data_IF_894070493890
#
_entry.id   IF_894070493890
#
_cell.length_a   1.000
_cell.length_b   1.000
_cell.length_c   1.000
_cell.angle_alpha   90.00
_cell.angle_beta   90.00
_cell.angle_gamma   90.00
#
_symmetry.space_group_name_H-M   'P 1'
#
loop_
_entity.id
_entity.type
_entity.pdbx_description
1 polymer ?
#
# COMPACT_ATOMS: atom_id res chain seq x y z
N UNK A 1 -31.57 6.07 11.49
CA UNK A 1 -31.03 7.12 10.17
C UNK A 1 -29.72 6.93 9.47
N UNK A 2 -29.76 6.99 8.44
CA UNK A 2 -28.22 6.76 7.44
C UNK A 2 -27.28 8.38 8.32
N UNK A 3 -26.25 8.36 8.72
CA UNK A 3 -25.58 9.85 9.33
C UNK A 3 -24.92 10.64 7.95
N UNK A 4 -25.33 11.47 7.71
CA UNK A 4 -25.15 13.26 7.18
C UNK A 4 -23.66 12.78 7.25
N UNK A 5 -22.71 13.76 6.64
CA UNK A 5 -21.55 13.71 6.33
C UNK A 5 -21.09 15.30 7.90
N UNK A 6 -22.18 16.20 8.02
CA UNK A 6 -22.08 16.87 9.22
C UNK A 6 -22.39 16.26 10.62
N UNK A 7 -23.14 14.65 9.89
CA UNK A 7 -23.53 14.40 11.47
C UNK A 7 -21.85 13.40 12.06
N UNK A 8 -20.94 13.13 11.35
CA UNK A 8 -19.74 12.34 11.09
C UNK A 8 -18.45 13.52 11.59
N UNK A 9 -18.41 14.80 11.34
CA UNK A 9 -17.79 15.58 11.43
C UNK A 9 -17.92 16.07 12.97
N UNK A 10 -19.35 16.21 13.06
CA UNK A 10 -19.53 16.53 14.65
C UNK A 10 -19.85 15.54 15.57
N UNK A 11 -19.31 14.19 15.08
CA UNK A 11 -18.94 12.95 16.20
C UNK A 11 -17.86 12.88 16.12
N UNK A 12 -16.52 13.24 15.26
CA UNK A 12 -15.39 13.27 15.10
C UNK A 12 -14.89 13.94 15.83
N UNK A 13 -15.10 15.54 16.16
CA UNK A 13 -15.21 16.47 16.79
C UNK A 13 -15.33 16.62 18.82
N UNK A 14 -16.31 15.25 18.59
CA UNK A 14 -16.51 14.69 20.33
C UNK A 14 -15.71 13.78 20.78
N UNK A 15 -14.60 13.79 19.71
CA UNK A 15 -13.82 12.12 20.10
C UNK A 15 -14.69 10.74 19.21
N UNK A 16 -15.38 10.59 18.69
CA UNK A 16 -15.80 9.62 17.92
C UNK A 16 -14.80 9.14 17.21
N UNK A 17 -14.50 7.75 16.85
CA UNK A 17 -13.71 7.18 15.96
C UNK A 17 -14.42 6.63 14.78
N UNK A 18 -14.02 7.13 13.49
CA UNK A 18 -14.95 6.42 12.57
C UNK A 18 -14.70 4.98 12.86
N UNK A 19 -16.62 4.25 12.54
CA UNK A 19 -16.77 3.46 12.20
C UNK A 19 -17.31 2.83 11.14
N UNK A 20 -16.30 2.19 10.06
CA UNK A 20 -17.16 1.50 9.01
C UNK A 20 -18.51 0.84 9.53
N UNK A 21 -19.27 0.66 7.96
CA UNK A 21 -19.83 1.16 7.01
C UNK A 21 -20.09 2.90 6.90
N UNK A 22 -19.36 3.22 6.08
CA UNK A 22 -19.81 5.20 5.43
C UNK A 22 -21.36 5.17 4.83
N UNK A 23 -22.74 4.39 5.06
CA UNK A 23 -23.17 4.14 4.07
C UNK A 23 -24.81 5.52 3.70
N UNK A 24 -24.46 6.39 4.81
CA UNK A 24 -25.18 7.96 4.51
C UNK A 24 -24.67 8.52 3.37
N UNK A 25 -23.26 7.95 2.69
CA UNK A 25 -22.76 9.40 1.71
C UNK A 25 -22.63 8.72 0.34
N UNK A 26 -23.14 7.87 -0.07
CA UNK A 26 -23.37 6.74 -0.97
C UNK A 26 -24.91 7.04 -1.70
N UNK A 27 -25.06 7.87 -3.20
CA UNK A 27 -26.15 7.70 -3.97
C UNK A 27 -25.69 7.40 -5.12
N UNK A 28 -26.81 6.42 -5.36
CA UNK A 28 -26.61 5.74 -6.43
C UNK A 28 -25.32 5.38 -7.18
N UNK A 29 -24.76 4.34 -5.56
CA UNK A 29 -23.69 3.60 -5.93
C UNK A 29 -22.22 4.74 -6.26
N UNK A 30 -22.15 5.87 -5.55
CA UNK A 30 -21.06 6.84 -5.66
C UNK A 30 -21.18 7.49 -4.80
N UNK A 31 -20.30 8.51 -4.43
CA UNK A 31 -19.64 8.92 -2.85
C UNK A 31 -20.63 10.32 -3.43
N UNK A 32 -21.33 11.11 -2.88
CA UNK A 32 -22.31 12.43 -2.86
C UNK A 32 -21.24 13.38 -3.19
N UNK A 33 -21.17 14.29 -4.05
CA UNK A 33 -19.98 15.41 -4.38
C UNK A 33 -20.31 16.62 -3.33
N UNK A 34 -21.35 17.20 -3.15
CA UNK A 34 -21.20 17.67 -1.88
C UNK A 34 -20.57 17.17 -0.32
N UNK A 35 -21.09 16.21 -0.15
CA UNK A 35 -20.50 15.56 1.07
C UNK A 35 -19.01 15.71 0.69
N UNK A 36 -18.46 15.39 -0.41
CA UNK A 36 -16.46 15.29 -0.60
C UNK A 36 -16.07 16.63 -0.48
N UNK A 37 -17.22 17.75 -1.15
CA UNK A 37 -16.41 18.85 -1.10
C UNK A 37 -16.60 19.59 0.53
N UNK A 38 -17.50 19.01 1.76
CA UNK A 38 -17.54 19.44 3.15
C UNK A 38 -16.51 18.94 3.54
N UNK A 39 -16.13 17.49 2.95
CA UNK A 39 -14.86 16.76 4.00
C UNK A 39 -13.85 17.45 3.35
N UNK A 40 -13.50 17.95 2.28
CA UNK A 40 -12.26 18.34 1.88
C UNK A 40 -12.23 20.05 2.43
N UNK A 41 -13.08 20.62 2.60
CA UNK A 41 -12.71 21.72 3.46
C UNK A 41 -12.69 21.80 4.94
N UNK A 42 -13.30 20.62 5.40
CA UNK A 42 -12.72 20.26 7.07
C UNK A 42 -11.39 19.53 7.00
N UNK A 43 -10.98 18.87 5.96
CA UNK A 43 -9.45 18.42 6.33
C UNK A 43 -8.64 20.15 6.26
N UNK A 44 -8.80 21.18 5.66
CA UNK A 44 -8.28 22.54 5.44
C UNK A 44 -8.05 23.04 6.83
N UNK A 45 -9.33 22.73 7.75
CA UNK A 45 -9.34 23.62 8.81
C UNK A 45 -9.68 22.87 10.35
N UNK A 46 -9.67 21.57 10.06
CA UNK A 46 -9.96 20.56 11.76
C UNK A 46 -8.42 20.06 12.51
N UNK A 47 -8.69 19.90 13.48
CA UNK A 47 -7.23 19.63 14.37
C UNK A 47 -7.60 18.01 13.69
N UNK A 48 -6.15 17.48 13.98
CA UNK A 48 -5.10 16.23 13.70
C UNK A 48 -5.84 15.21 13.99
N UNK A 49 -6.58 14.97 15.18
CA UNK A 49 -7.46 14.02 15.30
C UNK A 49 -8.71 13.94 14.29
N UNK A 50 -9.34 14.72 14.21
CA UNK A 50 -10.31 14.98 13.28
C UNK A 50 -9.97 14.48 11.94
N UNK A 51 -9.10 15.17 11.71
CA UNK A 51 -8.85 14.93 10.07
C UNK A 51 -8.73 13.59 9.86
N UNK A 52 -7.05 12.84 10.97
CA UNK A 52 -7.41 11.24 10.58
C UNK A 52 -8.75 10.48 10.38
N UNK A 53 -10.08 10.89 11.21
CA UNK A 53 -11.22 10.11 11.17
C UNK A 53 -11.54 10.78 9.78
N UNK A 54 -11.15 11.81 9.44
CA UNK A 54 -11.85 12.37 8.17
C UNK A 54 -11.16 11.61 6.89
N UNK A 55 -9.83 11.31 6.96
CA UNK A 55 -9.35 10.27 5.66
C UNK A 55 -9.99 9.21 6.02
N UNK A 56 -10.02 8.32 7.42
CA UNK A 56 -10.56 7.08 7.36
C UNK A 56 -12.21 6.61 6.43
N UNK A 57 -13.26 7.98 6.61
CA UNK A 57 -14.37 7.94 6.16
C UNK A 57 -14.16 7.89 4.59
N UNK A 58 -13.42 8.99 3.97
CA UNK A 58 -12.96 9.28 2.92
C UNK A 58 -12.47 8.38 1.67
N UNK A 59 -11.74 6.81 2.48
CA UNK A 59 -11.10 5.83 2.04
C UNK A 59 -12.21 4.39 2.14
N UNK A 60 -13.21 4.80 3.04
CA UNK A 60 -13.85 3.59 3.18
C UNK A 60 -15.13 3.96 2.39
N UNK A 61 -15.05 5.29 2.04
CA UNK A 61 -16.26 5.71 0.71
C UNK A 61 -15.56 5.33 -0.58
N UNK A 62 -13.97 5.65 -0.19
CA UNK A 62 -13.79 5.46 -2.38
C UNK A 62 -13.61 3.62 -2.22
N UNK A 63 -13.36 2.55 -1.67
CA UNK A 63 -13.26 1.46 -1.53
C UNK A 63 -14.56 0.73 -1.61
N UNK A 64 -15.29 1.68 -0.61
CA UNK A 64 -17.01 0.43 -1.28
C UNK A 64 -17.38 0.61 -2.23
N UNK A 65 -16.76 2.11 -3.47
CA UNK A 65 -17.85 2.61 -4.46
C UNK A 65 -16.79 1.86 -5.49
N UNK A 66 -16.29 1.00 -5.33
CA UNK A 66 -14.98 0.62 -6.10
C UNK A 66 -15.77 -0.28 -6.77
N UNK A 67 -16.14 -1.05 -8.12
CA UNK A 67 -16.52 -2.05 -8.65
C UNK A 67 -15.20 -3.35 -8.37
N UNK A 68 -14.54 -3.27 -7.96
CA UNK A 68 -13.62 -4.60 -7.73
C UNK A 68 -14.07 -5.10 -6.42
N UNK A 69 -14.48 -4.30 -5.43
CA UNK A 69 -14.75 -4.75 -4.01
C UNK A 69 -15.24 -5.85 -3.74
N UNK A 70 -16.17 -6.21 -4.76
CA UNK A 70 -17.06 -7.62 -4.41
C UNK A 70 -16.14 -8.80 -4.78
N UNK A 71 -15.41 -8.58 -5.81
CA UNK A 71 -14.05 -9.48 -5.83
C UNK A 71 -13.01 -9.63 -4.94
N UNK A 72 -13.44 -8.26 -3.39
CA UNK A 72 -12.41 -8.73 -2.29
C UNK A 72 -10.83 -7.89 -3.10
N UNK A 73 -11.23 -7.35 -4.07
CA UNK A 73 -9.99 -6.06 -3.80
C UNK A 73 -10.56 -5.00 -2.65
N UNK A 74 -9.00 -4.45 -2.42
CA UNK A 74 -8.89 -3.10 -1.48
C UNK A 74 -8.27 -2.03 -1.79
N UNK A 75 -9.29 -1.49 -3.45
CA UNK A 75 -8.71 -0.30 -3.81
C UNK A 75 -9.01 1.12 -3.99
N UNK A 76 -8.43 1.81 -3.81
CA UNK A 76 -8.64 3.18 -4.08
C UNK A 76 -8.53 4.06 -5.42
N UNK A 77 -9.54 3.85 -6.45
CA UNK A 77 -9.32 4.33 -7.79
C UNK A 77 -10.72 5.79 -8.08
N UNK A 78 -11.61 5.94 -6.82
CA UNK A 78 -12.30 7.11 -6.92
C UNK A 78 -11.47 8.52 -7.14
N UNK A 79 -11.34 9.37 -8.68
CA UNK A 79 -10.30 10.55 -8.95
C UNK A 79 -10.32 11.35 -7.46
N UNK A 80 -11.72 12.10 -7.74
CA UNK A 80 -11.93 13.24 -6.77
C UNK A 80 -11.36 13.05 -5.22
N UNK A 81 -11.57 11.17 -4.82
CA UNK A 81 -11.18 11.13 -3.21
C UNK A 81 -9.28 11.31 -3.45
N UNK A 82 -9.15 10.79 -4.57
CA UNK A 82 -7.78 10.66 -4.29
C UNK A 82 -7.08 12.37 -4.38
N UNK A 83 -7.20 13.08 -5.03
CA UNK A 83 -7.45 14.38 -5.54
C UNK A 83 -7.71 14.98 -4.23
N UNK A 84 -8.81 15.13 -3.11
CA UNK A 84 -8.76 15.30 -1.72
C UNK A 84 -8.06 14.97 -1.06
N UNK A 85 -7.62 13.74 -0.60
CA UNK A 85 -6.14 13.57 -0.35
C UNK A 85 -4.98 14.22 -0.46
N UNK A 86 -4.68 14.16 -1.45
CA UNK A 86 -3.69 14.85 -1.97
C UNK A 86 -3.53 16.30 -1.43
N UNK A 87 -4.62 16.94 -1.95
CA UNK A 87 -4.70 18.66 -1.76
C UNK A 87 -4.70 19.18 -0.54
N UNK A 88 -5.52 18.54 0.31
CA UNK A 88 -5.96 18.75 1.31
C UNK A 88 -5.66 18.27 2.69
N UNK A 89 -5.26 16.79 2.87
CA UNK A 89 -4.91 16.17 3.72
C UNK A 89 -3.24 15.99 4.02
N UNK A 90 -2.80 16.59 2.97
CA UNK A 90 -0.93 16.09 3.02
C UNK A 90 -0.89 18.11 3.22
N UNK A 91 -1.84 18.75 4.14
CA UNK A 91 -0.48 19.76 4.12
C UNK A 91 0.26 19.99 5.26
N UNK A 92 -0.72 19.80 6.25
CA UNK A 92 -0.45 19.94 7.79
C UNK A 92 0.42 18.60 8.41
N UNK A 93 1.67 18.80 9.10
CA UNK A 93 2.33 17.77 9.59
C UNK A 93 2.06 17.18 10.69
N UNK A 94 0.43 16.13 10.53
CA UNK A 94 0.20 15.53 11.54
C UNK A 94 -0.38 14.04 11.35
N UNK A 95 -1.46 13.93 12.32
CA UNK A 95 -2.02 12.66 12.23
C UNK A 95 -2.96 12.56 10.82
N UNK A 96 -3.65 13.31 10.22
CA UNK A 96 -4.37 13.33 9.18
C UNK A 96 -3.62 13.12 8.12
N UNK A 97 -2.04 13.78 7.83
CA UNK A 97 -1.63 13.92 6.37
C UNK A 97 -0.94 11.98 6.85
N UNK A 98 -0.10 11.59 8.11
CA UNK A 98 -0.01 10.41 7.89
C UNK A 98 -0.73 9.08 7.43
N UNK A 99 -2.12 9.23 8.03
CA UNK A 99 -3.62 8.24 7.60
C UNK A 99 -3.45 8.92 5.96
N UNK A 100 -3.86 9.89 5.32
CA UNK A 100 -3.71 10.09 3.53
C UNK A 100 -2.19 9.03 3.19
N UNK A 101 -1.10 9.52 3.81
CA UNK A 101 -0.05 8.95 3.08
C UNK A 101 -0.39 7.49 2.99
N UNK A 102 -0.46 6.95 4.20
CA UNK A 102 -0.30 5.46 4.42
C UNK A 102 -1.69 4.57 3.25
N UNK A 103 -2.65 5.48 3.03
CA UNK A 103 -3.99 5.33 2.39
C UNK A 103 -3.75 5.59 0.72
N UNK A 104 -3.13 6.02 0.56
CA UNK A 104 -2.68 6.67 -0.64
C UNK A 104 -1.12 5.33 -1.09
N UNK A 105 -1.01 5.16 -0.52
CA UNK A 105 0.40 4.20 -0.33
C UNK A 105 -0.15 3.22 -0.58
N UNK A 106 -1.06 2.19 -0.09
CA UNK A 106 -1.25 1.08 0.30
C UNK A 106 -2.28 0.92 -0.62
N UNK A 107 -3.50 1.85 -1.24
CA UNK A 107 -4.97 1.31 -1.88
C UNK A 107 -4.83 2.02 -3.46
N UNK A 108 -4.15 2.85 -3.32
CA UNK A 108 -3.88 3.57 -4.91
C UNK A 108 -3.09 2.70 -5.69
N UNK A 109 -3.11 2.76 -7.43
CA UNK A 109 -1.81 2.59 -8.19
C UNK A 109 -1.18 3.97 -8.25
N UNK A 110 0.31 2.82 -8.83
CA UNK A 110 1.30 3.78 -8.87
C UNK A 110 0.96 4.87 -9.90
N UNK A 111 0.10 4.76 -11.08
CA UNK A 111 -0.19 5.47 -12.00
C UNK A 111 -1.06 6.57 -11.70
N UNK A 112 -2.26 5.84 -10.88
CA UNK A 112 -2.98 7.31 -10.58
C UNK A 112 -2.62 8.28 -9.70
N UNK A 113 -1.55 8.06 -8.55
CA UNK A 113 -0.49 8.49 -8.20
C UNK A 113 0.19 9.52 -9.17
N UNK A 114 0.94 9.39 -10.01
CA UNK A 114 2.08 9.60 -10.80
C UNK A 114 1.60 11.06 -11.12
N UNK A 115 0.42 11.48 -11.49
CA UNK A 115 0.17 12.87 -11.49
C UNK A 115 0.18 14.57 -10.72
N UNK A 116 0.43 13.58 -9.16
CA UNK A 116 0.37 14.44 -8.51
C UNK A 116 2.12 14.71 -7.80
N UNK A 117 3.07 14.02 -8.79
CA UNK A 117 4.70 14.10 -7.92
C UNK A 117 5.12 15.45 -7.58
N UNK A 118 4.34 16.32 -7.54
CA UNK A 118 5.10 17.78 -7.67
C UNK A 118 4.57 17.81 -6.20
N UNK A 119 3.44 18.10 -5.72
CA UNK A 119 2.74 17.65 -4.49
C UNK A 119 3.42 16.95 -3.42
N UNK A 120 3.41 15.32 -3.95
CA UNK A 120 4.70 14.70 -3.02
C UNK A 120 5.85 15.54 -3.06
N UNK A 121 6.74 15.51 -3.70
CA UNK A 121 7.60 16.61 -3.87
C UNK A 121 7.82 17.67 -2.70
N UNK A 122 6.95 18.48 -2.88
CA UNK A 122 6.50 19.69 -1.87
C UNK A 122 5.99 19.23 -0.50
N UNK A 123 5.31 18.10 -0.24
CA UNK A 123 5.20 17.21 1.16
C UNK A 123 6.82 17.09 2.00
N UNK A 124 7.49 16.60 1.17
CA UNK A 124 8.39 15.48 1.75
C UNK A 124 9.68 16.77 1.62
N UNK A 125 9.49 17.96 0.98
CA UNK A 125 10.30 18.92 1.26
C UNK A 125 10.35 19.98 2.65
N UNK A 126 8.75 19.68 2.85
CA UNK A 126 8.21 20.73 3.95
C UNK A 126 8.15 20.42 5.16
N UNK A 127 8.56 18.58 5.11
CA UNK A 127 8.28 17.91 6.41
C UNK A 127 8.74 16.34 5.83
N UNK A 128 10.11 15.92 6.10
CA UNK A 128 10.34 14.88 5.10
C UNK A 128 10.23 13.79 6.34
N UNK A 129 9.50 12.36 6.20
CA UNK A 129 9.20 11.72 6.92
C UNK A 129 9.05 10.15 6.29
N UNK A 130 9.33 8.97 6.37
CA UNK A 130 9.67 7.88 6.41
C UNK A 130 8.90 7.39 5.30
N UNK A 131 7.19 8.05 5.65
CA UNK A 131 5.91 8.19 4.99
C UNK A 131 6.13 8.70 3.68
N UNK A 132 6.62 10.09 3.90
CA UNK A 132 6.91 10.91 2.73
C UNK A 132 7.57 10.43 1.55
N UNK A 133 9.10 9.87 2.21
CA UNK A 133 9.68 9.41 1.04
C UNK A 133 9.13 8.28 0.32
N UNK A 134 8.27 6.66 1.26
CA UNK A 134 7.28 6.11 0.68
C UNK A 134 6.66 6.06 -0.68
N UNK A 135 5.88 7.46 0.07
CA UNK A 135 4.44 8.15 -1.13
C UNK A 135 5.50 8.51 -2.03
N UNK A 136 6.56 8.97 -1.93
CA UNK A 136 7.68 9.57 -3.18
C UNK A 136 7.81 8.13 -4.09
N UNK A 137 8.57 7.43 -3.44
CA UNK A 137 8.35 6.37 -3.95
C UNK A 137 7.85 5.33 -4.71
N UNK A 138 6.40 5.22 -4.60
CA UNK A 138 5.31 4.64 -4.91
C UNK A 138 4.72 5.36 -5.78
N UNK A 139 4.84 6.54 -5.79
CA UNK A 139 4.26 7.27 -6.89
C UNK A 139 5.06 7.70 -8.17
N UNK A 140 6.65 7.35 -7.98
CA UNK A 140 7.54 7.63 -8.91
C UNK A 140 7.54 8.95 -9.31
N UNK A 141 7.72 10.13 -8.26
CA UNK A 141 7.59 11.13 -8.29
C UNK A 141 8.59 11.89 -8.97
N UNK A 142 9.30 11.60 -10.48
CA UNK A 142 10.65 11.97 -10.74
C UNK A 142 10.98 13.81 -10.61
N UNK A 143 10.38 14.67 -10.21
CA UNK A 143 10.85 15.61 -9.77
C UNK A 143 11.41 16.04 -8.13
N UNK A 144 11.18 14.71 -7.89
CA UNK A 144 11.64 14.30 -6.12
C UNK A 144 13.50 13.78 -6.32
N UNK A 145 13.32 13.29 -7.68
CA UNK A 145 14.88 12.86 -7.81
C UNK A 145 15.93 13.75 -6.83
N UNK A 146 16.11 15.00 -7.19
CA UNK A 146 17.08 15.60 -7.00
C UNK A 146 17.08 15.94 -5.30
N UNK A 147 16.15 16.13 -4.64
CA UNK A 147 15.71 16.42 -3.74
C UNK A 147 15.92 14.82 -2.27
N UNK A 148 15.45 14.00 -3.01
CA UNK A 148 16.03 12.46 -2.68
C UNK A 148 17.29 12.12 -2.39
N UNK A 149 17.66 12.62 -3.64
CA UNK A 149 19.32 12.12 -3.75
C UNK A 149 20.35 13.15 -2.40
N UNK A 150 19.93 14.54 -2.64
CA UNK A 150 20.49 15.43 -1.39
C UNK A 150 19.89 15.19 -0.02
N UNK A 151 18.75 14.36 0.18
CA UNK A 151 18.30 14.56 1.47
C UNK A 151 19.34 12.87 1.79
N UNK A 152 19.03 12.04 1.33
CA UNK A 152 19.78 10.53 1.23
C UNK A 152 21.78 10.48 1.81
N UNK A 153 22.27 11.68 1.67
CA UNK A 153 23.36 12.04 2.22
C UNK A 153 23.40 12.99 3.57
N UNK A 154 22.35 12.90 3.98
CA UNK A 154 22.44 13.37 5.35
C UNK A 154 22.29 12.54 6.50
N UNK A 155 23.38 13.23 7.54
CA UNK A 155 23.31 12.05 8.57
C UNK A 155 21.98 11.90 9.22
N UNK A 156 20.48 12.44 8.91
CA UNK A 156 19.58 12.41 10.02
C UNK A 156 18.75 11.17 8.46
N UNK A 157 18.65 10.68 7.26
CA UNK A 157 18.29 9.73 6.47
C UNK A 157 19.53 8.87 5.72
N UNK A 158 20.81 9.33 6.34
CA UNK A 158 21.81 8.38 5.30
C UNK A 158 21.00 6.88 5.81
N UNK A 159 20.99 6.55 6.36
CA UNK A 159 20.61 5.02 7.53
C UNK A 159 18.76 4.83 7.17
N UNK A 160 18.54 5.33 6.76
CA UNK A 160 17.20 4.94 7.03
C UNK A 160 16.61 4.48 6.15
N UNK A 161 15.70 3.04 5.94
CA UNK A 161 15.48 2.34 4.64
C UNK A 161 14.35 3.24 3.65
N UNK A 162 13.52 4.16 3.91
CA UNK A 162 12.89 4.68 3.41
C UNK A 162 12.97 5.25 2.94
N UNK A 163 13.95 6.36 2.73
CA UNK A 163 15.21 6.90 1.96
C UNK A 163 15.84 6.67 0.82
N UNK A 164 16.25 5.39 1.34
CA UNK A 164 17.24 5.03 0.10
C UNK A 164 15.84 4.11 -0.84
N UNK A 165 15.24 3.32 -0.19
CA UNK A 165 13.97 3.10 -1.07
C UNK A 165 13.39 3.87 -1.96
N UNK A 166 13.13 5.11 -1.66
CA UNK A 166 12.63 6.09 -2.42
C UNK A 166 14.09 6.64 -3.47
N UNK A 167 15.18 6.42 -3.14
CA UNK A 167 16.33 6.70 -4.05
C UNK A 167 16.42 6.16 -5.16
N UNK A 168 16.35 4.10 -5.10
CA UNK A 168 16.43 3.41 -5.34
C UNK A 168 15.12 3.50 -6.64
N UNK A 169 14.38 3.45 -6.22
CA UNK A 169 12.83 3.77 -7.03
C UNK A 169 12.32 4.84 -8.09
N UNK A 170 13.20 5.70 -7.26
CA UNK A 170 13.68 6.79 -8.54
C UNK A 170 14.97 6.97 -9.32
N UNK A 171 15.27 5.60 -9.70
CA UNK A 171 16.50 5.43 -10.42
C UNK A 171 18.03 4.94 -9.98
N UNK A 172 18.16 4.92 -8.75
CA UNK A 172 19.32 4.65 -7.92
C UNK A 172 19.90 3.09 -7.93
N UNK A 173 20.21 2.39 -8.98
CA UNK A 173 20.47 1.25 -9.65
C UNK A 173 21.30 0.96 -8.54
N UNK A 174 22.81 0.92 -7.88
CA UNK A 174 23.18 0.59 -7.20
C UNK A 174 22.48 0.50 -5.78
N UNK A 175 21.75 1.37 -4.97
CA UNK A 175 20.82 0.74 -4.22
C UNK A 175 20.09 -0.61 -3.92
N UNK A 176 19.37 -0.22 -5.17
CA UNK A 176 18.75 -1.20 -5.70
C UNK A 176 19.06 -2.87 -5.73
N UNK A 177 20.25 -2.99 -6.11
CA UNK A 177 21.26 -3.87 -6.56
C UNK A 177 21.35 -4.49 -5.03
N UNK A 178 21.66 -3.51 -4.19
CA UNK A 178 21.56 -4.00 -2.64
C UNK A 178 20.60 -4.85 -1.76
N UNK A 179 19.30 -4.02 -2.37
CA UNK A 179 17.84 -4.63 -1.87
C UNK A 179 18.01 -6.17 -2.62
N UNK A 180 18.40 -5.98 -3.78
CA UNK A 180 18.09 -7.21 -4.63
C UNK A 180 18.89 -8.83 -4.17
N UNK A 181 19.89 -8.21 -4.01
CA UNK A 181 20.62 -8.99 -3.21
C UNK A 181 20.81 -9.30 -1.56
N UNK A 182 20.12 -8.57 -1.46
CA UNK A 182 19.42 -9.17 0.29
C UNK A 182 18.24 -10.20 0.34
N UNK A 183 17.58 -10.21 -0.73
CA UNK A 183 16.55 -11.21 -1.50
C UNK A 183 17.06 -12.31 -1.93
N UNK A 184 17.99 -12.48 -2.98
CA UNK A 184 18.56 -13.22 -3.22
C UNK A 184 19.57 -14.31 -2.49
N UNK A 185 19.86 -13.50 -1.05
CA UNK A 185 21.04 -14.75 0.16
C UNK A 185 19.79 -14.68 0.85
N UNK A 186 18.64 -14.60 0.56
CA UNK A 186 17.54 -14.96 2.11
C UNK A 186 17.22 -16.38 1.83
N UNK A 187 17.70 -16.68 3.28
CA UNK A 187 17.75 -18.41 3.39
C UNK A 187 16.28 -18.55 4.02
N UNK A 188 16.12 -18.30 4.79
CA UNK A 188 14.44 -18.97 5.65
C UNK A 188 13.63 -17.78 5.28
N UNK A 189 12.17 -18.53 5.08
CA UNK A 189 10.79 -17.79 4.49
C UNK A 189 10.75 -16.43 5.57
N UNK A 190 11.40 -16.25 6.88
CA UNK A 190 11.15 -14.71 6.98
C UNK A 190 12.21 -13.75 6.50
N UNK A 191 13.66 -14.21 6.41
CA UNK A 191 14.38 -13.32 5.55
C UNK A 191 13.76 -12.60 4.57
N UNK A 192 13.47 -13.80 3.63
CA UNK A 192 12.89 -13.51 2.35
C UNK A 192 11.47 -12.71 2.27
N UNK A 193 10.60 -13.00 3.24
CA UNK A 193 9.22 -12.16 3.47
C UNK A 193 10.00 -10.54 4.10
N UNK A 194 10.56 -10.62 4.74
CA UNK A 194 10.97 -9.17 4.62
C UNK A 194 11.72 -8.05 3.24
N UNK A 195 12.55 -8.94 2.72
CA UNK A 195 13.57 -8.78 1.33
C UNK A 195 11.98 -7.85 0.32
N UNK A 196 11.33 -9.49 0.49
CA UNK A 196 10.20 -8.71 -0.68
C UNK A 196 9.52 -7.37 -0.42
N UNK A 197 9.26 -7.16 0.81
CA UNK A 197 8.69 -6.06 1.74
C UNK A 197 9.47 -5.10 0.77
N UNK A 198 10.63 -4.31 1.27
CA UNK A 198 11.77 -3.86 0.60
C UNK A 198 11.32 -3.15 -1.02
N UNK A 199 11.83 -4.77 -1.76
CA UNK A 199 11.37 -4.50 -3.09
C UNK A 199 10.27 -3.90 -3.45
N UNK A 200 8.68 -4.50 -2.52
CA UNK A 200 8.02 -3.81 -3.10
C UNK A 200 7.38 -2.40 -3.16
N UNK A 201 8.31 -1.49 -1.63
CA UNK A 201 8.21 -0.44 -1.62
C UNK A 201 9.05 0.26 -2.87
N UNK A 202 10.06 -0.51 -3.33
CA UNK A 202 10.92 0.24 -4.38
C UNK A 202 10.10 0.01 -5.73
N UNK A 203 9.50 -0.80 -5.94
CA UNK A 203 8.17 -1.45 -7.24
C UNK A 203 8.70 -0.44 -8.80
N UNK A 204 10.70 -0.95 -9.06
CA UNK A 204 10.70 -0.84 -10.28
C UNK A 204 10.35 -1.97 -11.06
N UNK A 205 10.28 -2.22 -12.36
CA UNK A 205 10.19 -3.82 -13.28
C UNK A 205 11.33 -4.53 -12.49
N UNK A 206 12.65 -4.14 -11.86
CA UNK A 206 13.33 -5.37 -11.66
C UNK A 206 13.10 -6.06 -10.33
N UNK A 207 12.83 -5.20 -9.43
CA UNK A 207 12.43 -5.67 -8.31
C UNK A 207 11.22 -6.40 -8.34
N UNK A 208 10.29 -5.92 -9.06
CA UNK A 208 8.36 -6.86 -9.33
C UNK A 208 8.95 -8.12 -10.03
N UNK A 209 9.56 -7.84 -11.10
CA UNK A 209 10.23 -9.08 -11.61
C UNK A 209 11.06 -10.18 -10.45
N UNK A 210 11.71 -9.96 -9.50
CA UNK A 210 12.47 -10.32 -8.38
C UNK A 210 10.98 -11.36 -7.96
N UNK A 211 10.10 -10.45 -7.38
CA UNK A 211 9.31 -10.72 -6.31
C UNK A 211 8.71 -11.75 -7.08
N UNK A 212 7.90 -11.37 -8.28
CA UNK A 212 7.19 -12.46 -8.81
C UNK A 212 7.72 -13.69 -8.97
N UNK A 213 9.05 -13.92 -9.28
CA UNK A 213 9.89 -15.32 -9.39
C UNK A 213 9.74 -16.20 -8.34
N UNK A 214 9.73 -14.98 -6.96
CA UNK A 214 9.62 -16.23 -5.75
C UNK A 214 7.97 -16.55 -5.81
N UNK A 215 7.36 -16.60 -6.55
CA UNK A 215 5.71 -16.72 -6.12
C UNK A 215 5.64 -18.81 -6.41
N UNK A 216 6.65 -19.46 -7.09
CA UNK A 216 7.06 -20.60 -6.87
C UNK A 216 8.13 -21.00 -5.44
N UNK A 217 8.44 -20.72 -4.95
CA UNK A 217 9.21 -20.64 -3.44
C UNK A 217 8.45 -21.56 -2.50
N UNK A 218 9.51 -22.65 -2.24
CA UNK A 218 8.82 -24.02 -1.60
C UNK A 218 9.01 -23.39 -0.02
N UNK A 219 9.49 -22.20 0.18
CA UNK A 219 10.05 -21.72 1.65
C UNK A 219 8.60 -21.59 2.70
N UNK A 220 8.87 -21.64 3.66
CA UNK A 220 7.48 -21.29 4.48
C UNK A 220 8.12 -21.07 5.94
N UNK A 221 7.42 -19.57 6.82
CA UNK A 221 7.33 -19.11 7.94
C UNK A 221 6.91 -20.20 9.13
N UNK A 222 7.64 -20.15 9.72
CA UNK A 222 6.97 -21.03 11.32
C UNK A 222 6.67 -20.10 12.01
N UNK A 223 5.63 -19.75 12.92
CA UNK A 223 5.73 -18.91 13.98
C UNK A 223 5.30 -20.17 15.28
N UNK A 224 6.65 -20.59 15.78
CA UNK A 224 5.69 -21.02 16.97
C UNK A 224 5.21 -20.97 17.71
N UNK A 225 4.45 -22.54 18.07
CA UNK A 225 2.73 -22.51 19.03
C UNK A 225 1.72 -21.64 18.07
N UNK A 226 1.80 -20.91 16.93
CA UNK A 226 0.52 -20.56 16.23
C UNK A 226 0.42 -21.27 14.70
N UNK A 227 1.08 -21.02 13.96
CA UNK A 227 1.25 -21.32 12.41
C UNK A 227 2.28 -21.48 11.67
N UNK A 228 2.16 -22.45 10.56
CA UNK A 228 3.05 -22.18 9.36
C UNK A 228 2.67 -21.27 8.07
N UNK A 229 3.50 -20.73 7.91
CA UNK A 229 2.31 -19.81 6.59
C UNK A 229 3.28 -19.82 5.58
N UNK A 230 2.45 -20.17 3.88
CA UNK A 230 3.73 -19.97 2.84
C UNK A 230 4.38 -18.41 2.52
N UNK A 231 5.59 -18.27 2.27
CA UNK A 231 6.22 -17.39 1.65
C UNK A 231 5.24 -16.66 0.54
N UNK A 232 4.85 -17.54 -0.28
CA UNK A 232 3.92 -17.08 -1.77
C UNK A 232 3.24 -16.25 -1.32
N UNK A 233 2.45 -16.48 0.14
CA UNK A 233 1.13 -15.08 0.01
C UNK A 233 2.19 -13.98 0.82
N UNK A 234 3.53 -14.04 0.98
CA UNK A 234 4.36 -12.54 1.47
C UNK A 234 4.48 -12.40 -0.05
N UNK A 235 4.51 -13.08 -1.45
CA UNK A 235 4.93 -12.44 -2.46
C UNK A 235 3.88 -12.15 -3.18
N UNK A 236 2.34 -12.19 -2.76
CA UNK A 236 1.15 -11.68 -2.86
C UNK A 236 1.07 -10.35 -2.81
N UNK A 237 0.98 -10.73 -1.32
CA UNK A 237 1.30 -9.11 -0.74
C UNK A 237 2.02 -7.85 -1.22
N UNK A 238 3.37 -8.41 -1.31
CA UNK A 238 4.50 -7.59 -2.29
C UNK A 238 4.45 -7.03 -3.62
N UNK A 239 3.42 -7.76 -4.23
CA UNK A 239 2.85 -7.77 -5.61
C UNK A 239 1.72 -6.77 -5.68
N UNK A 240 0.76 -7.00 -4.80
CA UNK A 240 -0.70 -6.47 -4.55
C UNK A 240 -0.38 -4.69 -4.13
N UNK A 241 0.64 -4.50 -3.58
CA UNK A 241 1.31 -3.02 -2.97
C UNK A 241 1.38 -2.54 -4.14
N UNK A 242 2.37 -2.95 -5.25
CA UNK A 242 1.95 -2.06 -6.81
C UNK A 242 0.78 -2.23 -7.58
N UNK A 243 0.19 -3.46 -7.10
CA UNK A 243 -1.22 -3.55 -8.59
C UNK A 243 -2.76 -3.90 -7.29
N UNK A 244 -3.03 -2.99 -6.19
CA UNK A 244 -3.66 -3.25 -5.34
C UNK A 244 -5.36 -3.51 -6.30
N UNK A 245 -5.28 -3.41 -7.53
CA UNK A 245 -6.75 -3.75 -8.50
C UNK A 245 -6.53 -4.57 -9.17
N UNK A 246 -5.58 -6.17 -8.82
CA UNK A 246 -5.26 -7.09 -9.11
C UNK A 246 -6.15 -8.42 -7.91
N UNK A 247 -7.34 -9.10 -8.12
CA UNK A 247 -8.05 -9.46 -7.30
C UNK A 247 -7.24 -11.01 -6.74
N UNK A 248 -6.34 -11.69 -8.12
CA UNK A 248 -5.83 -12.46 -8.28
C UNK A 248 -4.48 -12.79 -7.12
N UNK A 249 -4.22 -11.36 -6.49
CA UNK A 249 -2.83 -10.77 -5.88
C UNK A 249 -3.02 -10.69 -4.11
N UNK A 250 -4.42 -11.37 -4.19
CA UNK A 250 -5.00 -10.72 -2.58
C UNK A 250 -4.64 -12.59 -1.68
N UNK A 251 -4.33 -12.55 -0.88
CA UNK A 251 -4.25 -13.34 0.07
C UNK A 251 -5.08 -14.31 0.37
N UNK A 252 -6.13 -13.35 1.29
CA UNK A 252 -7.64 -14.26 0.98
C UNK A 252 -7.97 -14.58 -0.13
N UNK A 253 -8.67 -14.82 -1.18
CA UNK A 253 -8.55 -14.91 -2.60
C UNK A 253 -7.90 -16.12 -3.05
N UNK A 254 -6.88 -16.62 -1.65
CA UNK A 254 -6.26 -17.82 -2.41
C UNK A 254 -6.88 -19.50 -1.21
N UNK A 255 -7.87 -19.86 -2.33
CA UNK A 255 -8.28 -21.02 -1.68
C UNK A 255 -7.84 -22.52 -2.67
N UNK A 256 -7.42 -22.42 -3.37
CA UNK A 256 -6.32 -23.89 -4.35
C UNK A 256 -5.27 -23.66 -4.36
N UNK A 257 -4.82 -24.56 -5.79
CA UNK A 257 -3.85 -24.26 -6.62
C UNK A 257 -4.34 -23.54 -7.43
N UNK A 258 -5.27 -23.53 -8.24
CA UNK A 258 -5.68 -22.76 -9.32
C UNK A 258 -5.66 -21.43 -9.03
N UNK A 259 -5.87 -20.80 -7.86
CA UNK A 259 -5.77 -19.37 -7.25
C UNK A 259 -4.40 -18.77 -7.32
N UNK A 260 -3.33 -20.41 -7.60
CA UNK A 260 -2.02 -19.53 -7.53
C UNK A 260 -1.38 -19.74 -9.40
N UNK A 261 -2.38 -20.67 -9.43
CA UNK A 261 -2.19 -20.72 -11.13
C UNK A 261 -2.09 -19.50 -11.77
N UNK A 262 -3.66 -18.29 -11.31
CA UNK A 262 -3.75 -17.20 -11.83
C UNK A 262 -2.98 -16.30 -11.62
N UNK A 263 -2.74 -16.45 -10.33
CA UNK A 263 -1.38 -15.31 -10.14
C UNK A 263 0.41 -15.60 -10.48
N UNK A 264 0.55 -16.68 -10.95
CA UNK A 264 1.34 -17.21 -11.81
C UNK A 264 0.96 -16.57 -13.69
N UNK A 265 0.06 -16.87 -13.96
CA UNK A 265 -0.41 -16.07 -15.29
C UNK A 265 -0.46 -14.50 -15.23
N UNK A 266 -0.66 -14.17 -13.67
CA UNK A 266 -0.82 -12.67 -14.28
C UNK A 266 0.75 -11.89 -14.05
N UNK A 267 1.59 -12.82 -13.39
CA UNK A 267 2.91 -12.13 -13.27
C UNK A 267 3.66 -12.48 -14.57
N UNK A 268 3.47 -13.73 -15.34
CA UNK A 268 3.55 -13.95 -16.64
C UNK A 268 3.46 -12.92 -17.62
N UNK A 269 2.17 -12.45 -17.77
CA UNK A 269 1.76 -11.87 -18.78
C UNK A 269 2.50 -10.52 -18.39
N UNK A 270 2.32 -9.80 -17.40
CA UNK A 270 2.42 -8.67 -16.83
C UNK A 270 4.07 -8.05 -16.69
N UNK A 271 4.94 -9.40 -16.04
CA UNK A 271 6.19 -8.86 -15.52
C UNK A 271 7.18 -9.93 -16.47
N UNK A 272 6.69 -11.05 -17.51
CA UNK A 272 7.43 -11.66 -18.24
C UNK A 272 8.13 -12.40 -17.75
N UNK A 273 7.73 -12.75 -16.23
CA UNK A 273 8.25 -14.08 -15.17
C UNK A 273 8.17 -15.64 -15.99
N UNK A 274 9.19 -16.38 -16.46
CA UNK A 274 9.08 -17.47 -16.87
C UNK A 274 9.56 -18.84 -15.69
N UNK A 275 8.43 -19.50 -15.51
CA UNK A 275 8.24 -20.53 -14.55
C UNK A 275 9.01 -21.99 -14.87
N UNK A 276 9.87 -22.14 -14.40
CA UNK A 276 11.00 -23.53 -15.00
C UNK A 276 10.28 -24.76 -13.78
N UNK A 277 10.53 -24.72 -12.77
CA UNK A 277 10.19 -25.33 -11.69
C UNK A 277 8.84 -25.45 -11.11
N UNK A 278 8.92 -27.03 -10.63
CA UNK A 278 7.02 -27.80 -10.35
C UNK A 278 6.72 -26.55 -9.70
N UNK A 279 5.50 -26.16 -9.52
CA UNK A 279 5.16 -25.43 -8.07
C UNK A 279 5.01 -26.51 -7.01
N UNK A 280 5.21 -25.47 -5.79
CA UNK A 280 5.34 -26.14 -4.67
C UNK A 280 3.38 -26.73 -3.95
N UNK A 281 3.60 -27.69 -3.55
CA UNK A 281 2.25 -27.85 -2.46
C UNK A 281 1.42 -27.20 -2.34
N UNK A 282 0.36 -27.02 -2.22
CA UNK A 282 -0.65 -25.93 -1.85
C UNK A 282 -0.86 -26.00 -0.97
N UNK A 283 -0.66 -24.72 -0.44
CA UNK A 283 -0.54 -24.30 1.12
C UNK A 283 -0.68 -22.71 1.04
N UNK A 284 -1.72 -21.84 2.41
CA UNK A 284 -1.60 -21.00 3.09
C UNK A 284 -1.40 -20.81 4.08
N UNK A 285 -2.05 -21.55 5.09
CA UNK A 285 -1.73 -21.45 6.58
C UNK A 285 -2.01 -22.78 6.81
N UNK A 286 -1.12 -23.30 7.87
CA UNK A 286 -1.64 -24.44 8.73
C UNK A 286 -0.93 -24.28 9.66
N UNK A 287 -2.20 -24.32 10.52
CA UNK A 287 -2.44 -24.13 12.12
C UNK A 287 -1.81 -25.43 12.97
N UNK A 288 -1.13 -25.11 14.14
CA UNK A 288 -0.63 -26.04 15.27
C UNK A 288 -1.91 -25.90 16.27
N UNK A 289 -1.85 -27.34 16.96
CA UNK A 289 -3.12 -27.64 18.07
C UNK A 289 -2.05 -27.55 18.88
N UNK A 290 -2.75 -26.42 19.88
CA UNK A 290 -2.52 -25.84 20.90
C UNK A 290 -2.67 -27.07 21.68
N UNK A 291 -1.26 -26.98 22.83
CA UNK A 291 -1.29 -28.51 23.76
C UNK A 291 -2.62 -27.94 24.79
N UNK A 292 -3.00 -28.78 24.97
CA UNK A 292 -4.04 -28.73 26.22
C UNK A 292 -2.86 -28.92 27.59
N UNK A 293 -2.84 -27.46 28.22
CA UNK A 293 -2.29 -27.43 29.60
C UNK A 293 -2.83 -28.11 30.17
#
# INVERSE_FOLDING_TARGET
MPRRVHDYISAFEKGEDFQPPSTGLIVNGQPEAASLQTLAQALDSKPADVREQIVALLVDLGVRTDPLTPAGAEVLRHKEIIQILVEHALQPADLGREAAMDALRKLVRSEDLAPYGDRFTDALRAAPTQEAFLLVAKAKASSAAGLVDTLVHTPAWANVEAARIAYAALGDTATEDEFLAREQAASTGQELAIALGSLALIGTERSLKAIAQRLRSPLIITLPGAYDKSVRLNVLDALRYNYPDQPVLYPNNINDDSDYAAAEQFCSRKLGVVYTEARPPFLTYFGHPIPLQ
#
